data_IF_269138286084
#
_entry.id   IF_269138286084
#
_cell.length_a   1.000
_cell.length_b   1.000
_cell.length_c   1.000
_cell.angle_alpha   90.00
_cell.angle_beta   90.00
_cell.angle_gamma   90.00
#
_symmetry.space_group_name_H-M   'P 1'
#
loop_
_entity.id
_entity.type
_entity.pdbx_description
1 polymer ?
#
# COMPACT_ATOMS: atom_id res chain seq x y z
N UNK A 1 -19.63 1.46 -36.39
CA UNK A 1 -18.49 2.06 -35.05
C UNK A 1 -17.81 0.52 -34.10
N UNK A 2 -16.89 0.59 -33.90
CA UNK A 2 -16.67 -0.73 -32.91
C UNK A 2 -17.07 -0.63 -31.80
N UNK A 3 -17.49 -1.78 -31.25
CA UNK A 3 -18.76 -2.21 -29.95
C UNK A 3 -17.57 -1.86 -28.65
N UNK A 4 -17.85 -1.45 -27.33
CA UNK A 4 -17.32 -1.81 -26.68
C UNK A 4 -16.64 -3.40 -26.21
N UNK A 5 -16.86 -4.54 -26.75
CA UNK A 5 -16.64 -5.55 -26.65
C UNK A 5 -15.29 -5.84 -27.41
N UNK A 6 -15.82 -5.65 -28.67
CA UNK A 6 -14.61 -5.62 -30.04
C UNK A 6 -13.53 -4.79 -29.24
N UNK A 7 -13.35 -3.67 -29.03
CA UNK A 7 -12.40 -2.76 -28.40
C UNK A 7 -11.63 -3.18 -27.42
N UNK A 8 -12.35 -4.07 -26.15
CA UNK A 8 -11.88 -4.64 -25.06
C UNK A 8 -11.26 -6.00 -25.09
N UNK A 9 -11.94 -6.74 -26.20
CA UNK A 9 -10.95 -7.79 -27.16
C UNK A 9 -9.41 -7.74 -27.24
N UNK A 10 -9.78 -6.50 -28.11
CA UNK A 10 -8.69 -6.11 -28.92
C UNK A 10 -7.34 -5.48 -28.03
N UNK A 11 -7.89 -4.89 -27.14
CA UNK A 11 -7.14 -4.06 -25.85
C UNK A 11 -6.32 -5.25 -25.17
N UNK A 12 -7.23 -6.65 -24.33
CA UNK A 12 -6.87 -7.27 -23.92
C UNK A 12 -5.97 -8.61 -24.97
N UNK A 13 -5.66 -8.27 -26.15
CA UNK A 13 -5.15 -9.19 -26.78
C UNK A 13 -3.77 -8.42 -27.04
N UNK A 14 -3.55 -7.03 -27.16
CA UNK A 14 -2.51 -6.23 -27.09
C UNK A 14 -1.66 -6.45 -26.10
N UNK A 15 -2.47 -6.37 -24.83
CA UNK A 15 -1.79 -6.60 -23.51
C UNK A 15 -1.02 -7.61 -23.60
N UNK A 16 -1.64 -8.53 -23.90
CA UNK A 16 -0.91 -10.57 -24.18
C UNK A 16 0.13 -10.28 -24.61
N UNK A 17 -0.19 -10.21 -26.09
CA UNK A 17 0.94 -10.01 -27.09
C UNK A 17 2.09 -9.02 -26.48
N UNK A 18 1.75 -7.63 -25.66
CA UNK A 18 3.15 -7.07 -25.80
C UNK A 18 4.18 -7.71 -24.51
N UNK A 19 3.45 -8.99 -23.84
CA UNK A 19 4.06 -9.51 -22.55
C UNK A 19 4.82 -8.28 -21.54
N UNK A 20 3.35 -7.71 -21.20
CA UNK A 20 3.29 -7.14 -20.12
C UNK A 20 3.53 -7.69 -18.32
N UNK A 21 3.88 -7.45 -17.54
CA UNK A 21 3.91 -7.74 -16.38
C UNK A 21 2.48 -7.33 -15.39
N UNK A 22 1.72 -8.28 -14.77
CA UNK A 22 0.31 -7.64 -14.30
C UNK A 22 0.94 -7.73 -12.68
N UNK A 23 0.42 -7.15 -11.48
CA UNK A 23 0.75 -6.85 -10.58
C UNK A 23 0.90 -5.09 -9.93
N UNK A 24 0.47 -4.20 -10.18
CA UNK A 24 0.36 -3.01 -10.07
C UNK A 24 -1.19 -2.70 -9.62
N UNK A 25 -1.74 -3.53 -8.63
CA UNK A 25 -3.46 -3.53 -8.47
C UNK A 25 -4.30 -4.19 -9.55
N UNK A 26 -4.10 -4.36 -10.71
CA UNK A 26 -5.00 -5.17 -11.67
C UNK A 26 -3.95 -6.82 -12.11
N UNK A 27 -4.73 -7.87 -11.76
CA UNK A 27 -3.91 -9.23 -12.08
C UNK A 27 -3.83 -9.94 -13.37
N UNK A 28 -4.50 -9.20 -13.67
CA UNK A 28 -5.10 -9.49 -15.46
C UNK A 28 -4.99 -8.95 -16.86
N UNK A 29 -4.81 -9.21 -17.80
CA UNK A 29 -4.59 -8.14 -19.03
C UNK A 29 -6.23 -7.40 -18.69
N UNK A 30 -7.00 -8.48 -18.70
CA UNK A 30 -8.79 -8.29 -18.68
C UNK A 30 -9.16 -7.13 -17.70
N UNK A 31 -8.84 -7.06 -16.47
CA UNK A 31 -8.75 -6.27 -15.97
C UNK A 31 -8.37 -4.83 -16.18
N UNK A 32 -6.84 -4.91 -16.24
CA UNK A 32 -6.53 -3.74 -17.33
C UNK A 32 -6.71 -2.90 -18.50
N UNK A 33 -7.21 -3.97 -19.58
CA UNK A 33 -8.05 -3.49 -20.63
C UNK A 33 -9.36 -2.50 -20.24
N UNK A 34 -10.02 -3.06 -19.08
CA UNK A 34 -11.31 -2.87 -18.56
C UNK A 34 -10.83 -1.17 -18.31
N UNK A 35 -9.99 -0.92 -17.41
CA UNK A 35 -9.28 0.25 -16.92
C UNK A 35 -8.84 1.36 -17.62
N UNK A 36 -8.51 0.63 -18.53
CA UNK A 36 -7.73 1.69 -19.88
C UNK A 36 -9.19 1.97 -20.72
N UNK A 37 -10.13 1.13 -21.48
CA UNK A 37 -10.54 1.40 -21.89
C UNK A 37 -12.34 1.91 -21.81
N UNK A 38 -12.06 1.97 -20.34
CA UNK A 38 -13.52 2.70 -19.43
C UNK A 38 -12.77 4.24 -19.66
N UNK A 39 -11.13 4.35 -19.00
CA UNK A 39 -11.02 5.97 -18.60
C UNK A 39 -10.64 6.70 -19.31
N UNK A 40 -10.20 6.09 -20.76
CA UNK A 40 -10.09 6.52 -22.18
C UNK A 40 -11.97 7.27 -22.87
N UNK A 41 -12.69 6.03 -22.71
CA UNK A 41 -13.90 6.58 -22.41
C UNK A 41 -14.79 7.96 -21.33
N UNK A 42 -13.90 8.27 -21.03
CA UNK A 42 -14.19 8.80 -19.83
C UNK A 42 -15.38 8.55 -18.90
N UNK A 43 -15.55 7.40 -18.57
CA UNK A 43 -16.02 6.14 -17.69
C UNK A 43 -15.55 6.01 -16.48
N UNK A 44 -16.18 5.71 -15.64
CA UNK A 44 -16.24 5.28 -13.94
C UNK A 44 -15.98 3.78 -13.81
N UNK A 45 -14.98 3.04 -13.54
CA UNK A 45 -15.26 2.14 -13.47
C UNK A 45 -16.14 1.05 -12.76
N UNK A 46 -16.84 1.88 -11.77
CA UNK A 46 -17.74 1.87 -10.37
C UNK A 46 -19.40 1.68 -11.22
N UNK A 47 -19.55 2.24 -12.62
CA UNK A 47 -20.67 2.76 -12.83
C UNK A 47 -21.23 1.72 -14.30
N UNK A 48 -20.14 0.93 -14.47
CA UNK A 48 -20.30 0.01 -15.49
C UNK A 48 -21.24 -1.44 -15.38
N UNK A 49 -22.20 -1.32 -16.40
CA UNK A 49 -23.74 -2.34 -16.57
C UNK A 49 -22.83 -3.34 -17.91
N UNK A 50 -22.92 -4.49 -17.65
CA UNK A 50 -22.39 -5.25 -18.81
C UNK A 50 -23.27 -4.89 -20.16
N UNK A 51 -24.40 -3.93 -20.29
CA UNK A 51 -24.91 -4.00 -21.13
C UNK A 51 -24.53 -2.57 -21.86
N UNK A 52 -23.05 -1.98 -21.34
CA UNK A 52 -22.13 -1.32 -22.13
C UNK A 52 -21.44 -2.22 -23.34
N UNK A 53 -21.18 -3.24 -23.41
CA UNK A 53 -20.56 -4.46 -24.18
C UNK A 53 -20.94 -4.13 -25.52
N UNK A 54 -22.53 -3.90 -25.57
CA UNK A 54 -22.83 -4.04 -27.03
C UNK A 54 -23.52 -2.52 -27.41
N UNK A 55 -22.79 -1.46 -27.03
CA UNK A 55 -22.89 -0.14 -27.31
C UNK A 55 -21.39 0.09 -28.44
N UNK A 56 -22.02 1.06 -29.06
CA UNK A 56 -20.79 1.91 -29.98
C UNK A 56 -19.84 2.51 -28.63
N UNK A 57 -18.05 2.33 -28.83
CA UNK A 57 -17.66 2.75 -28.48
C UNK A 57 -17.10 4.17 -28.91
N UNK A 58 -17.03 5.21 -27.98
CA UNK A 58 -16.82 6.61 -28.99
C UNK A 58 -15.43 6.94 -29.67
N UNK A 59 -15.66 7.45 -30.88
CA UNK A 59 -14.64 7.65 -31.78
C UNK A 59 -13.84 8.70 -31.16
N UNK A 60 -14.02 9.59 -30.24
CA UNK A 60 -13.32 10.45 -29.43
C UNK A 60 -12.38 9.50 -28.56
N UNK A 61 -12.94 8.61 -27.91
CA UNK A 61 -11.70 8.23 -26.90
C UNK A 61 -10.22 7.01 -27.40
N UNK A 62 -10.84 7.13 -29.21
CA UNK A 62 -9.71 6.08 -30.00
C UNK A 62 -8.18 6.23 -29.64
N UNK A 63 -7.97 7.98 -29.88
CA UNK A 63 -6.87 7.96 -29.91
C UNK A 63 -6.39 8.11 -28.47
N UNK A 64 -7.30 8.56 -27.04
CA UNK A 64 -6.83 8.45 -25.82
C UNK A 64 -6.25 6.77 -25.36
N UNK A 65 -7.04 6.14 -25.76
CA UNK A 65 -6.79 4.72 -25.87
C UNK A 65 -5.69 4.33 -26.47
N UNK A 66 -5.32 4.49 -27.33
CA UNK A 66 -4.15 4.24 -28.52
C UNK A 66 -2.97 5.11 -27.62
N UNK A 67 -2.60 6.23 -27.12
CA UNK A 67 -2.29 6.66 -26.27
C UNK A 67 -1.61 5.57 -24.83
N UNK A 68 -2.62 5.49 -24.60
CA UNK A 68 -2.88 4.63 -22.56
C UNK A 68 -2.09 3.29 -23.28
N UNK A 69 -2.69 2.41 -24.60
CA UNK A 69 -1.68 1.21 -25.17
C UNK A 69 -0.66 1.79 -25.53
N UNK A 70 0.15 2.81 -25.73
CA UNK A 70 1.71 2.99 -26.02
C UNK A 70 2.52 3.04 -24.44
N UNK A 71 1.93 3.78 -23.92
CA UNK A 71 2.36 4.16 -22.58
C UNK A 71 2.11 2.56 -21.77
N UNK A 72 1.41 2.06 -21.67
CA UNK A 72 1.48 0.15 -21.15
C UNK A 72 2.31 -0.03 -21.84
N UNK A 73 2.61 -0.56 -23.36
CA UNK A 73 3.10 -2.11 -24.00
C UNK A 73 4.44 -1.54 -24.37
N UNK A 74 4.41 0.10 -24.77
CA UNK A 74 6.09 0.03 -24.96
C UNK A 74 6.76 0.74 -23.71
N UNK A 75 6.41 1.54 -23.13
CA UNK A 75 6.72 2.23 -21.97
C UNK A 75 6.77 1.45 -21.36
N UNK A 76 5.91 0.67 -20.87
CA UNK A 76 5.56 -0.10 -19.27
C UNK A 76 5.18 0.45 -18.11
N UNK A 77 4.61 1.49 -18.65
CA UNK A 77 4.70 2.37 -17.22
C UNK A 77 2.82 1.36 -16.73
N UNK A 78 2.55 1.48 -15.40
CA UNK A 78 1.47 0.97 -14.27
C UNK A 78 0.24 1.33 -14.92
N UNK A 79 -0.92 0.87 -15.22
CA UNK A 79 -2.35 1.44 -15.47
C UNK A 79 -2.83 2.74 -14.63
N UNK A 80 -2.26 2.11 -13.29
CA UNK A 80 -3.02 3.27 -12.41
C UNK A 80 -1.61 4.70 -12.82
N UNK A 81 -0.89 4.92 -13.12
CA UNK A 81 -0.14 5.90 -13.88
C UNK A 81 -0.68 6.65 -14.82
N UNK A 82 -0.86 5.50 -15.97
CA UNK A 82 -1.73 5.72 -16.72
C UNK A 82 -3.10 6.64 -16.73
N UNK A 83 -3.86 6.29 -15.86
CA UNK A 83 -4.97 6.64 -15.73
C UNK A 83 -5.24 7.31 -14.76
N UNK A 84 -4.10 7.68 -13.94
CA UNK A 84 -3.84 8.94 -12.89
C UNK A 84 -4.83 7.82 -11.66
N UNK A 85 -5.57 6.90 -11.58
CA UNK A 85 -5.74 7.02 -10.24
C UNK A 85 -5.87 5.34 -10.03
N UNK A 86 -5.73 5.19 -8.44
CA UNK A 86 -5.68 3.52 -8.31
C UNK A 86 -7.07 3.26 -7.27
N UNK A 87 -7.42 2.25 -7.04
CA UNK A 87 -8.34 1.53 -6.39
C UNK A 87 -7.59 1.08 -4.86
N UNK A 88 -8.20 1.19 -3.90
CA UNK A 88 -8.00 -0.08 -2.75
C UNK A 88 -9.05 0.35 -1.85
N UNK A 89 -9.94 -0.85 -1.42
CA UNK A 89 -11.21 -0.77 -0.70
C UNK A 89 -12.44 -0.48 -1.20
N UNK A 90 -12.93 0.53 -1.10
CA UNK A 90 -14.12 1.49 -1.61
C UNK A 90 -13.22 2.84 -2.10
N UNK A 91 -12.29 2.57 -1.47
CA UNK A 91 -11.90 4.11 -2.00
C UNK A 91 -10.51 4.57 -3.32
N UNK A 92 -10.95 5.22 -4.19
CA UNK A 92 -10.12 5.81 -5.44
C UNK A 92 -9.21 6.78 -4.92
N UNK A 93 -7.89 6.60 -5.32
CA UNK A 93 -6.56 7.59 -5.28
C UNK A 93 -6.42 7.91 -6.20
N UNK A 94 -5.45 9.47 -5.99
CA UNK A 94 -4.49 9.60 -7.39
C UNK A 94 -3.74 9.04 -7.46
N UNK A 95 -3.14 8.36 -8.25
CA UNK A 95 -2.02 7.65 -8.17
C UNK A 95 -0.80 8.26 -9.53
N UNK A 96 0.35 8.03 -8.72
CA UNK A 96 1.64 8.61 -9.91
C UNK A 96 2.50 8.27 -9.10
N UNK A 97 4.09 8.48 -10.51
CA UNK A 97 5.47 8.34 -9.94
C UNK A 97 6.00 9.01 -8.30
N UNK A 98 4.95 9.18 -7.45
CA UNK A 98 5.88 10.21 -6.23
C UNK A 98 5.06 9.12 -5.45
N UNK A 99 4.70 8.12 -5.40
CA UNK A 99 4.76 6.80 -4.35
C UNK A 99 3.67 5.45 -5.05
N UNK A 100 3.99 4.42 -4.39
CA UNK A 100 3.41 3.14 -4.81
C UNK A 100 2.20 3.06 -5.10
N UNK A 101 1.75 2.25 -6.34
CA UNK A 101 0.58 1.62 -6.66
C UNK A 101 -0.42 1.31 -5.44
N UNK A 102 -1.46 2.02 -4.85
CA UNK A 102 -2.42 1.16 -3.56
C UNK A 102 -2.85 -0.59 -4.13
N UNK A 103 -1.96 -1.33 -3.40
CA UNK A 103 -2.29 -2.26 -3.70
C UNK A 103 -2.34 -3.08 -2.29
N UNK A 104 -2.14 -2.78 -0.76
CA UNK A 104 -1.54 -3.59 -0.06
C UNK A 104 -2.13 -4.27 0.86
N UNK A 105 -2.39 -5.73 0.86
CA UNK A 105 -3.05 -6.66 1.50
C UNK A 105 -3.48 -6.47 3.10
N UNK A 106 -3.00 -5.22 3.64
CA UNK A 106 -3.12 -4.52 5.15
C UNK A 106 -4.61 -3.92 4.91
N UNK A 107 -4.81 -3.68 3.89
CA UNK A 107 -6.29 -2.74 3.26
C UNK A 107 -7.25 -4.00 3.64
N UNK A 108 -7.26 -5.24 3.66
CA UNK A 108 -8.12 -6.29 4.34
C UNK A 108 -8.24 -6.54 5.74
N UNK A 109 -7.17 -6.00 6.32
CA UNK A 109 -6.89 -5.78 7.95
C UNK A 109 -7.77 -4.36 8.60
N UNK A 110 -7.45 -3.59 7.71
CA UNK A 110 -8.66 -2.23 8.10
C UNK A 110 -9.68 -2.45 7.66
N UNK A 111 -9.89 -3.30 6.83
CA UNK A 111 -12.06 -3.13 6.43
C UNK A 111 -12.22 -4.08 7.30
N UNK A 112 -11.61 -4.74 7.61
CA UNK A 112 -11.87 -5.76 8.91
C UNK A 112 -11.72 -5.27 10.67
N UNK A 113 -11.78 -4.16 10.30
CA UNK A 113 -11.75 -3.01 11.64
C UNK A 113 -10.58 -3.63 12.87
N UNK A 114 -9.83 -3.81 11.72
CA UNK A 114 -8.22 -5.11 12.96
C UNK A 114 -8.78 -6.20 14.15
N UNK A 115 -9.91 -6.69 13.33
CA UNK A 115 -10.21 -7.73 14.37
C UNK A 115 -10.04 -9.40 13.61
N UNK A 116 -9.37 -10.10 14.86
CA UNK A 116 -9.58 -10.48 15.59
C UNK A 116 -9.03 -10.01 16.67
N UNK A 117 -7.90 -9.04 16.52
CA UNK A 117 -6.93 -8.79 17.07
C UNK A 117 -6.76 -7.52 18.22
N UNK A 118 -7.48 -6.69 17.30
CA UNK A 118 -7.52 -4.94 17.89
C UNK A 118 -8.78 -5.43 18.91
N UNK A 119 -8.70 -5.60 20.54
CA UNK A 119 -9.85 -6.00 21.64
C UNK A 119 -10.15 -4.02 22.57
N UNK A 120 -9.21 -3.63 22.16
CA UNK A 120 -9.24 -2.29 23.03
C UNK A 120 -10.60 -1.63 22.47
N UNK A 121 -11.21 -0.54 23.18
CA UNK A 121 -11.80 0.47 23.10
C UNK A 121 -12.33 1.30 21.31
N UNK A 122 -13.08 1.79 21.37
CA UNK A 122 -12.52 2.65 19.79
C UNK A 122 -11.67 3.68 19.54
N UNK A 123 -10.15 3.09 18.62
CA UNK A 123 -8.75 3.91 18.33
C UNK A 123 -9.66 5.05 18.36
N UNK A 124 -8.14 5.80 19.35
CA UNK A 124 -8.45 7.48 19.59
C UNK A 124 -7.24 7.98 18.29
N UNK A 125 -6.53 7.02 18.24
CA UNK A 125 -5.24 7.56 17.61
C UNK A 125 -4.56 6.57 16.65
N UNK A 126 -4.45 6.51 15.22
CA UNK A 126 -4.21 5.85 14.47
C UNK A 126 -2.82 6.30 13.54
N UNK A 127 -1.75 5.61 13.26
CA UNK A 127 -0.92 6.58 12.73
C UNK A 127 -0.34 5.46 11.37
N UNK A 128 -0.33 5.64 9.89
CA UNK A 128 -0.27 5.12 9.10
C UNK A 128 1.52 6.16 8.54
N UNK A 129 2.37 4.71 8.93
CA UNK A 129 3.39 5.05 8.82
C UNK A 129 4.76 4.69 7.52
N UNK A 130 5.39 5.21 7.07
CA UNK A 130 5.45 4.74 5.14
C UNK A 130 4.31 4.93 4.51
N UNK A 131 3.41 6.08 4.51
CA UNK A 131 2.01 6.11 4.28
C UNK A 131 2.41 5.97 3.10
N UNK A 132 3.11 6.53 1.71
CA UNK A 132 3.09 7.15 0.62
C UNK A 132 2.60 8.01 0.08
N UNK A 133 1.07 7.67 -0.41
CA UNK A 133 -0.01 8.54 -1.17
C UNK A 133 -0.74 8.31 -0.28
N UNK A 134 -1.06 7.66 1.21
CA UNK A 134 -1.74 8.01 2.18
C UNK A 134 -3.15 6.82 1.90
N UNK A 135 -2.99 5.85 1.23
CA UNK A 135 -4.23 5.64 0.85
C UNK A 135 -4.59 4.00 2.56
N UNK A 136 -3.68 3.67 3.22
CA UNK A 136 -3.96 2.56 3.86
C UNK A 136 -4.30 3.87 5.12
N UNK A 137 -4.42 4.80 5.67
CA UNK A 137 -4.02 5.73 6.64
C UNK A 137 -5.65 6.55 6.26
N UNK A 138 -6.36 7.07 4.79
CA UNK A 138 -7.13 7.43 4.90
C UNK A 138 -8.05 6.43 4.46
N UNK A 139 -8.25 5.03 4.26
CA UNK A 139 -9.01 4.09 4.38
C UNK A 139 -9.17 3.87 5.87
N UNK A 140 -8.52 3.50 6.30
CA UNK A 140 -8.40 3.80 8.22
C UNK A 140 -9.50 4.50 8.65
N UNK A 141 -9.10 5.92 7.94
CA UNK A 141 -10.31 6.88 8.38
C UNK A 141 -11.25 6.65 8.46
N UNK A 142 -11.43 6.62 6.81
CA UNK A 142 -13.13 5.95 6.33
C UNK A 142 -13.88 4.91 7.20
N UNK A 143 -13.04 4.26 8.44
CA UNK A 143 -13.84 3.25 8.64
C UNK A 143 -14.15 3.59 10.47
N UNK A 144 -13.23 4.64 10.73
CA UNK A 144 -12.77 5.31 12.12
C UNK A 144 -12.83 6.72 12.24
N UNK A 145 -14.16 7.02 11.90
CA UNK A 145 -14.27 8.69 11.31
C UNK A 145 -14.04 9.45 12.88
N UNK A 146 -14.10 8.95 14.08
CA UNK A 146 -13.73 9.73 15.00
C UNK A 146 -12.27 9.19 15.64
N UNK A 147 -11.55 8.70 15.02
CA UNK A 147 -10.44 8.44 15.48
C UNK A 147 -9.17 9.52 14.78
N UNK A 148 -8.58 9.88 15.32
CA UNK A 148 -7.36 10.81 14.78
C UNK A 148 -6.36 9.86 14.09
N UNK A 149 -6.43 10.26 12.65
CA UNK A 149 -5.38 9.81 11.81
C UNK A 149 -4.27 10.20 11.71
N UNK A 150 -3.38 10.25 11.45
CA UNK A 150 -2.08 10.31 10.76
C UNK A 150 -0.97 9.72 10.08
N UNK A 151 -0.97 10.37 8.59
CA UNK A 151 0.01 10.32 7.82
C UNK A 151 1.60 10.17 8.35
N UNK A 152 2.65 9.90 7.82
CA UNK A 152 3.92 10.03 8.20
C UNK A 152 4.77 9.25 7.00
N UNK A 153 5.66 9.84 6.26
CA UNK A 153 6.61 9.30 5.76
C UNK A 153 7.86 10.51 5.46
N UNK A 154 8.80 9.53 5.14
CA UNK A 154 10.42 10.68 4.81
C UNK A 154 10.42 11.44 3.62
N UNK A 155 9.54 10.59 2.32
CA UNK A 155 9.21 11.52 1.41
C UNK A 155 8.43 12.97 1.15
N UNK A 156 9.19 13.93 0.54
CA UNK A 156 8.60 14.99 0.30
C UNK A 156 7.61 14.54 -0.66
N UNK A 157 8.14 13.86 -1.42
CA UNK A 157 7.49 13.56 -3.11
C UNK A 157 6.04 12.92 -2.87
N UNK A 158 6.20 11.96 -2.08
CA UNK A 158 4.67 10.78 -1.42
C UNK A 158 3.64 11.50 -0.39
N UNK A 159 4.58 12.79 -0.12
CA UNK A 159 3.52 13.07 1.65
C UNK A 159 2.59 14.90 0.71
N UNK A 160 3.69 15.03 -0.81
CA UNK A 160 3.04 16.01 -1.59
C UNK A 160 1.86 15.07 -2.29
N UNK A 161 1.59 14.00 -3.02
CA UNK A 161 0.84 13.26 -3.37
C UNK A 161 -0.76 12.94 -2.36
N UNK A 162 -0.26 12.46 -1.03
CA UNK A 162 -0.82 12.41 0.44
C UNK A 162 -1.62 13.49 0.43
N UNK A 163 -1.19 14.92 0.49
CA UNK A 163 -1.83 16.13 0.40
C UNK A 163 -3.17 16.41 -0.67
N UNK A 164 -2.10 16.18 -1.46
CA UNK A 164 -3.57 15.63 -2.81
C UNK A 164 -4.77 14.91 -3.07
N UNK A 165 -4.74 13.35 -2.29
CA UNK A 165 -5.59 13.11 -2.09
C UNK A 165 -6.60 12.93 -0.60
N UNK A 166 -5.29 14.08 0.67
CA UNK A 166 -6.28 14.38 1.75
C UNK A 166 -7.56 15.48 1.06
N UNK A 167 -7.45 16.04 -0.15
CA UNK A 167 -8.18 16.97 -0.60
C UNK A 167 -9.66 16.07 -0.97
N UNK A 168 -9.59 14.46 -1.29
CA UNK A 168 -10.68 14.14 -1.91
C UNK A 168 -11.25 13.21 -0.41
N UNK A 169 -10.47 12.64 0.18
CA UNK A 169 -10.76 11.44 1.39
C UNK A 169 -10.14 12.39 3.01
N UNK A 170 -11.08 12.13 3.89
CA UNK A 170 -10.58 13.18 5.08
C UNK A 170 -8.87 12.82 5.43
N UNK A 171 -8.55 12.77 6.73
CA UNK A 171 -7.42 12.91 6.84
C UNK A 171 -7.13 14.22 8.13
N UNK A 172 -6.50 13.79 9.69
CA UNK A 172 -6.07 14.27 10.63
C UNK A 172 -4.77 15.10 10.33
N UNK A 173 -3.56 14.45 9.89
CA UNK A 173 -3.10 15.22 9.97
C UNK A 173 -1.51 14.51 9.12
N UNK A 174 -0.72 15.01 8.42
CA UNK A 174 0.64 14.92 7.30
C UNK A 174 1.68 14.94 8.28
N UNK A 175 2.65 14.38 8.10
CA UNK A 175 3.63 14.73 9.11
C UNK A 175 5.23 13.93 8.54
N UNK A 176 5.49 14.72 8.47
CA UNK A 176 7.04 14.52 7.58
C UNK A 176 8.32 14.49 8.75
N UNK A 177 8.48 12.69 9.10
CA UNK A 177 9.07 11.87 9.61
C UNK A 177 10.25 10.87 9.28
N UNK A 178 11.29 10.69 10.58
CA UNK A 178 11.91 9.41 9.96
C UNK A 178 11.18 8.36 11.30
N UNK A 179 10.24 7.40 9.97
CA UNK A 179 9.46 6.55 10.50
C UNK A 179 8.66 7.48 11.97
N UNK A 180 8.93 6.92 13.28
CA UNK A 180 7.83 7.12 14.52
C UNK A 180 8.61 8.00 15.36
N UNK A 181 10.14 8.90 15.12
CA UNK A 181 10.67 9.36 15.78
C UNK A 181 10.17 10.85 16.41
N UNK A 182 9.41 11.51 15.84
CA UNK A 182 8.47 12.22 16.20
C UNK A 182 7.05 11.57 17.28
N UNK A 183 6.59 10.62 17.76
CA UNK A 183 5.50 10.25 18.33
C UNK A 183 6.38 10.36 19.71
N UNK A 184 5.30 10.48 20.73
CA UNK A 184 5.46 10.55 22.14
C UNK A 184 4.99 9.23 23.12
N UNK A 185 5.76 8.62 23.95
CA UNK A 185 5.81 7.46 24.56
C UNK A 185 3.99 7.00 24.66
N UNK A 186 3.72 6.12 24.37
CA UNK A 186 2.21 5.37 24.88
C UNK A 186 1.06 5.76 23.96
N UNK A 187 1.42 7.17 22.70
CA UNK A 187 0.06 7.80 22.68
C UNK A 187 -0.55 7.12 21.30
N UNK A 188 -0.02 6.14 20.90
CA UNK A 188 -0.65 5.73 19.98
C UNK A 188 -1.31 4.48 19.89
N UNK A 189 -2.93 3.99 19.48
CA UNK A 189 -3.64 2.68 19.35
C UNK A 189 -3.38 1.75 18.55
N UNK A 190 -3.04 2.28 17.20
CA UNK A 190 -2.90 1.41 16.23
C UNK A 190 -1.81 1.82 15.05
N UNK A 191 -0.82 1.42 14.56
CA UNK A 191 0.16 1.45 13.71
C UNK A 191 -0.07 0.68 12.33
N UNK A 192 -0.47 1.14 11.30
CA UNK A 192 -0.30 0.41 10.14
C UNK A 192 0.93 0.66 9.22
N UNK A 193 1.24 -0.45 8.61
CA UNK A 193 3.21 -0.20 8.51
C UNK A 193 3.10 -0.55 6.99
N UNK A 194 3.51 0.07 5.61
CA UNK A 194 4.16 -1.17 4.76
C UNK A 194 5.42 -0.39 4.41
N UNK A 195 6.71 -0.85 5.16
CA UNK A 195 7.49 0.16 4.62
C UNK A 195 8.48 -1.03 3.40
N UNK A 196 9.41 0.02 2.86
CA UNK A 196 9.87 -1.03 2.34
C UNK A 196 11.40 -2.10 2.69
N UNK A 197 10.43 -3.15 2.20
CA UNK A 197 10.73 -4.72 2.57
C UNK A 197 11.53 -5.41 1.60
N UNK A 198 11.81 -5.33 0.07
CA UNK A 198 12.49 -5.85 -0.83
C UNK A 198 13.69 -6.27 -0.83
N UNK A 199 14.47 -6.72 -0.52
CA UNK A 199 15.93 -7.37 -0.55
C UNK A 199 16.63 -7.04 -1.65
N UNK A 200 18.29 -6.68 -1.45
CA UNK A 200 18.84 -6.19 -2.57
C UNK A 200 18.99 -7.55 -3.72
N UNK A 201 18.63 -9.20 -3.41
CA UNK A 201 18.26 -10.00 -4.76
C UNK A 201 17.44 -9.90 -5.45
N UNK A 202 16.10 -9.61 -5.13
CA UNK A 202 14.71 -9.30 -5.34
C UNK A 202 14.32 -7.97 -6.22
N UNK A 203 15.18 -7.11 -5.67
CA UNK A 203 15.41 -5.74 -6.54
C UNK A 203 15.91 -6.17 -8.29
N UNK A 204 16.81 -7.12 -7.98
CA UNK A 204 17.48 -7.26 -8.94
C UNK A 204 16.44 -7.97 -10.45
N UNK A 205 15.59 -8.73 -10.16
CA UNK A 205 14.60 -10.00 -10.72
C UNK A 205 13.10 -9.40 -10.99
N UNK A 206 13.17 -7.54 -10.50
CA UNK A 206 11.70 -6.76 -10.80
C UNK A 206 11.32 -6.75 -12.03
N UNK A 207 10.25 -6.87 -12.73
CA UNK A 207 9.77 -6.56 -13.60
C UNK A 207 9.73 -5.27 -14.45
N UNK A 208 10.23 -4.90 -15.55
CA UNK A 208 10.45 -3.61 -16.09
C UNK A 208 9.39 -2.24 -15.18
N UNK A 209 8.00 -2.85 -14.94
CA UNK A 209 6.84 -2.32 -14.53
C UNK A 209 7.06 -1.95 -13.41
N UNK A 210 7.90 -2.54 -12.24
CA UNK A 210 8.24 -1.85 -11.15
C UNK A 210 9.11 -1.09 -10.85
N UNK A 211 10.01 -0.95 -12.11
CA UNK A 211 10.92 0.25 -12.25
C UNK A 211 10.54 1.83 -11.95
N UNK A 212 9.01 2.24 -12.43
CA UNK A 212 8.35 3.07 -12.58
C UNK A 212 8.16 3.04 -11.13
N UNK A 213 7.87 2.70 -10.24
CA UNK A 213 7.80 2.98 -9.11
C UNK A 213 9.23 3.59 -8.04
N UNK A 214 9.02 4.52 -7.26
CA UNK A 214 10.05 5.06 -6.58
C UNK A 214 10.96 3.48 -5.77
N UNK A 215 11.97 4.13 -6.14
CA UNK A 215 12.91 2.97 -5.33
C UNK A 215 13.25 2.70 -3.79
N UNK A 216 13.14 4.30 -3.59
CA UNK A 216 12.80 3.98 -2.20
C UNK A 216 12.04 3.71 -1.41
N UNK A 217 10.74 3.20 -1.69
CA UNK A 217 9.73 2.73 -1.83
C UNK A 217 9.66 1.21 -1.27
N UNK A 218 10.48 0.21 -2.22
CA UNK A 218 10.46 -0.82 -2.59
C UNK A 218 12.21 -1.41 -1.64
N UNK A 219 13.36 -0.73 -1.38
CA UNK A 219 14.51 -1.00 -1.18
C UNK A 219 14.49 -1.22 0.60
N UNK A 220 14.66 -2.65 1.11
CA UNK A 220 14.29 -3.05 2.58
C UNK A 220 16.05 -3.32 3.29
N UNK A 221 17.10 -3.50 2.71
CA UNK A 221 18.73 -3.63 2.65
C UNK A 221 18.70 -5.19 2.29
N UNK A 222 19.81 -5.68 2.74
CA UNK A 222 20.34 -7.19 3.16
C UNK A 222 19.50 -8.19 3.33
N UNK A 223 18.40 -8.00 3.63
CA UNK A 223 17.92 -8.91 4.41
C UNK A 223 15.64 -8.14 4.48
N UNK A 224 15.95 -6.96 3.88
CA UNK A 224 14.21 -6.80 3.88
C UNK A 224 14.18 -5.66 5.00
N UNK A 225 14.73 -6.17 6.56
CA UNK A 225 14.29 -5.95 7.39
C UNK A 225 15.06 -4.30 7.98
N UNK A 226 16.15 -3.65 7.34
CA UNK A 226 16.68 -2.14 8.07
C UNK A 226 15.61 -1.45 8.70
N UNK A 227 14.70 -1.03 7.82
CA UNK A 227 13.49 -0.08 8.76
C UNK A 227 12.43 -0.92 9.49
N UNK A 228 12.49 -2.26 9.29
CA UNK A 228 11.37 -3.15 10.00
C UNK A 228 11.92 -3.42 11.66
N UNK A 229 13.53 -3.11 11.81
CA UNK A 229 13.84 -3.34 13.36
C UNK A 229 13.58 -2.25 14.06
N UNK A 230 14.04 -0.67 13.35
CA UNK A 230 13.72 0.64 14.02
C UNK A 230 12.26 0.66 14.37
N UNK A 231 11.36 0.56 13.62
CA UNK A 231 9.90 0.47 13.33
C UNK A 231 9.23 -0.42 14.66
N UNK A 232 9.62 -1.77 14.91
CA UNK A 232 9.30 -2.84 16.57
C UNK A 232 9.69 -2.06 16.95
N UNK A 233 11.11 -0.86 17.40
CA UNK A 233 11.22 -0.33 18.76
C UNK A 233 10.52 0.55 18.81
N UNK A 234 10.32 1.47 17.84
CA UNK A 234 9.57 2.92 17.70
C UNK A 234 8.32 2.13 18.29
N UNK A 235 7.40 0.74 18.12
CA UNK A 235 6.28 0.61 17.96
C UNK A 235 6.16 0.32 19.34
N UNK A 236 6.96 -0.57 19.85
CA UNK A 236 7.19 -0.73 21.47
C UNK A 236 7.11 0.39 22.75
N UNK A 237 7.57 1.46 21.92
CA UNK A 237 7.96 2.58 22.95
C UNK A 237 6.34 3.25 22.87
N UNK A 238 5.94 3.27 21.64
CA UNK A 238 4.69 4.29 21.47
C UNK A 238 3.19 3.94 21.59
N UNK A 239 3.23 2.41 21.40
CA UNK A 239 1.82 1.82 20.92
C UNK A 239 1.43 1.92 22.89
N UNK A 240 0.16 2.11 22.95
CA UNK A 240 -0.43 2.11 24.72
C UNK A 240 -0.73 0.80 24.90
N UNK A 241 -1.15 0.25 26.07
CA UNK A 241 -0.90 -1.22 25.95
C UNK A 241 -2.00 -1.80 25.74
N UNK A 242 -2.86 -1.74 24.97
CA UNK A 242 -3.48 -2.14 24.08
C UNK A 242 -4.12 -2.27 22.60
N UNK A 243 -2.46 -1.77 22.05
CA UNK A 243 -2.52 -1.00 21.25
C UNK A 243 -2.00 -2.33 20.44
N UNK A 244 -1.96 -1.99 18.48
CA UNK A 244 -1.60 -3.16 17.73
C UNK A 244 -0.47 -2.57 16.58
N UNK A 245 0.42 -3.16 16.13
CA UNK A 245 1.43 -3.16 15.30
C UNK A 245 0.66 -3.95 14.19
N UNK A 246 0.51 -3.22 12.70
CA UNK A 246 0.01 -4.12 11.60
C UNK A 246 0.83 -3.61 10.60
N UNK A 247 2.16 -4.51 10.40
CA UNK A 247 3.05 -4.61 9.58
C UNK A 247 2.69 -5.47 8.77
N UNK A 248 3.41 -4.73 7.30
CA UNK A 248 3.82 -5.49 5.71
C UNK A 248 5.13 -5.89 5.74
N UNK A 249 5.90 -7.17 5.35
CA UNK A 249 7.13 -7.89 5.12
C UNK A 249 7.06 -8.29 3.74
N UNK A 250 6.04 -8.44 3.17
CA UNK A 250 6.01 -9.40 1.82
C UNK A 250 6.81 -10.93 1.89
N UNK A 251 7.68 -10.83 0.39
CA UNK A 251 8.93 -11.88 0.89
C UNK A 251 10.01 -12.01 2.43
N UNK A 252 9.82 -11.15 3.00
CA UNK A 252 11.11 -10.94 4.03
C UNK A 252 10.20 -11.24 5.48
N UNK A 253 9.14 -12.45 5.11
CA UNK A 253 8.50 -12.74 6.13
C UNK A 253 9.68 -13.81 7.38
N UNK A 254 10.28 -14.83 6.16
CA UNK A 254 10.81 -15.84 6.82
C UNK A 254 12.27 -14.80 7.70
N UNK A 255 13.18 -13.90 7.45
CA UNK A 255 13.94 -13.25 8.00
C UNK A 255 13.42 -12.58 9.22
N UNK A 256 11.64 -12.36 8.99
CA UNK A 256 11.51 -11.47 10.20
C UNK A 256 10.80 -12.41 11.31
N UNK A 257 10.79 -13.99 11.19
CA UNK A 257 10.62 -14.86 12.16
C UNK A 257 11.80 -15.20 12.55
N UNK A 258 12.88 -15.21 11.58
CA UNK A 258 14.56 -15.62 12.29
C UNK A 258 14.87 -14.31 12.97
N UNK A 259 14.51 -13.16 13.26
CA UNK A 259 14.75 -11.74 13.39
C UNK A 259 15.24 -11.69 15.35
N UNK A 260 14.44 -12.28 16.15
CA UNK A 260 14.36 -13.31 17.31
C UNK A 260 13.19 -13.69 17.73
N UNK A 261 14.18 -14.95 18.93
CA UNK A 261 13.20 -16.24 19.37
C UNK A 261 12.18 -15.58 20.55
N UNK A 262 12.04 -14.48 21.03
CA UNK A 262 11.38 -13.74 21.62
C UNK A 262 10.04 -12.74 20.92
N UNK A 263 10.58 -12.68 19.72
CA UNK A 263 9.14 -11.54 18.83
C UNK A 263 8.57 -12.95 18.44
N UNK A 264 7.17 -12.82 18.39
CA UNK A 264 6.39 -13.93 17.99
C UNK A 264 5.71 -13.07 17.22
N UNK A 265 5.84 -13.03 15.67
CA UNK A 265 4.71 -12.34 14.77
C UNK A 265 3.53 -13.29 14.41
N UNK A 266 2.19 -12.44 14.36
CA UNK A 266 1.20 -13.19 14.32
C UNK A 266 0.56 -12.63 12.81
N UNK A 267 0.94 -14.30 12.01
CA UNK A 267 1.25 -14.10 10.74
C UNK A 267 -0.88 -14.17 10.37
N UNK A 268 -1.53 -13.07 9.25
CA UNK A 268 -2.80 -12.80 8.98
C UNK A 268 -2.61 -14.02 7.58
N UNK A 269 -3.82 -14.75 7.93
CA UNK A 269 -4.38 -15.30 6.68
C UNK A 269 -5.43 -14.25 6.17
N UNK A 270 -5.12 -14.21 4.40
CA UNK A 270 -5.86 -13.10 4.07
C UNK A 270 -6.92 -14.01 2.82
N UNK A 271 -8.10 -13.59 3.09
CA UNK A 271 -9.26 -14.08 1.94
C UNK A 271 -8.58 -13.51 0.71
N UNK A 272 -8.28 -12.29 0.22
CA UNK A 272 -8.71 -11.51 -0.81
C UNK A 272 -6.93 -11.91 -1.65
N UNK A 273 -6.26 -12.95 -0.97
CA UNK A 273 -4.71 -12.89 -1.07
C UNK A 273 -3.90 -11.76 -0.89
N UNK A 274 -2.33 -12.20 -1.08
CA UNK A 274 -1.21 -11.78 -0.85
C UNK A 274 -0.83 -12.47 0.47
N UNK A 275 0.38 -12.22 0.88
CA UNK A 275 1.60 -12.88 2.08
C UNK A 275 2.42 -11.88 2.86
N UNK A 276 2.55 -12.28 3.91
CA UNK A 276 3.65 -11.55 4.77
C UNK A 276 3.10 -10.16 5.53
N UNK A 277 1.94 -10.35 6.33
CA UNK A 277 1.44 -9.26 7.31
C UNK A 277 1.52 -9.69 8.62
N UNK A 278 1.97 -9.41 9.41
CA UNK A 278 2.36 -9.64 10.62
C UNK A 278 1.18 -8.64 11.43
N UNK A 279 0.71 -9.03 13.04
CA UNK A 279 -0.09 -8.25 13.74
C UNK A 279 1.39 -8.33 15.23
N UNK A 280 1.21 -7.83 15.72
CA UNK A 280 1.99 -7.22 16.81
C UNK A 280 1.14 -6.66 17.61
N UNK A 281 1.10 -7.28 19.15
CA UNK A 281 0.34 -6.69 20.25
C UNK A 281 1.41 -5.69 20.91
N UNK A 282 0.94 -4.79 21.63
CA UNK A 282 1.77 -3.62 22.16
C UNK A 282 2.72 -4.72 23.39
N UNK A 283 2.03 -5.34 24.04
CA UNK A 283 2.55 -5.87 25.60
C UNK A 283 3.63 -6.67 25.33
N UNK A 284 3.49 -7.56 23.93
CA UNK A 284 4.66 -8.60 23.26
C UNK A 284 5.92 -7.48 22.68
N UNK A 285 5.42 -6.69 22.28
CA UNK A 285 6.78 -5.74 21.62
C UNK A 285 7.49 -4.73 22.60
N UNK A 286 6.49 -4.63 23.75
CA UNK A 286 7.27 -4.10 24.64
C UNK A 286 8.13 -4.78 26.04
N UNK A 287 7.54 -6.57 25.61
CA UNK A 287 8.20 -7.68 26.50
C UNK A 287 9.84 -7.51 26.24
N UNK A 288 9.71 -7.83 24.34
CA UNK A 288 10.63 -7.75 23.61
C UNK A 288 11.81 -6.76 23.62
N UNK A 289 11.47 -5.64 23.34
CA UNK A 289 12.51 -4.11 23.43
C UNK A 289 13.04 -4.03 24.76
N UNK A 290 12.37 -4.94 25.87
CA UNK A 290 13.22 -4.79 27.16
C UNK A 290 14.06 -5.82 27.40
N UNK A 291 13.83 -7.07 26.79
CA UNK A 291 15.01 -7.92 26.49
C UNK A 291 15.89 -7.99 25.48
N UNK A 292 16.15 -7.12 24.84
CA UNK A 292 16.67 -6.10 23.92
C UNK A 292 18.03 -5.04 24.35
N UNK A 293 17.14 -4.73 25.02
CA UNK A 293 18.26 -4.08 26.22
C UNK A 293 18.64 -4.54 27.21
N UNK A 294 18.32 -5.60 27.92
CA UNK A 294 19.30 -6.57 28.87
C UNK A 294 20.14 -6.88 28.32
N UNK A 295 20.00 -7.70 26.69
CA UNK A 295 20.99 -8.18 26.15
C UNK A 295 22.49 -7.35 25.40
N UNK A 296 21.99 -6.08 25.01
CA UNK A 296 22.90 -5.04 24.36
C UNK A 296 22.71 -3.65 25.39
N UNK A 297 23.55 -3.60 26.51
CA UNK A 297 23.29 -2.68 27.17
C UNK A 297 23.89 -1.34 26.89
N UNK A 298 24.55 -1.20 25.75
CA UNK A 298 25.11 -0.21 25.84
C UNK A 298 25.30 0.96 24.20
N UNK A 299 24.21 1.32 23.94
CA UNK A 299 23.17 2.34 23.14
C UNK A 299 22.56 3.44 24.17
N UNK A 300 22.00 3.02 25.50
CA UNK A 300 21.17 3.78 26.20
C UNK A 300 22.29 5.46 26.50
N UNK A 301 23.47 5.71 26.18
CA UNK A 301 24.33 6.58 26.32
C UNK A 301 24.44 7.42 25.06
N UNK A 302 23.44 8.24 24.49
CA UNK A 302 24.16 9.64 23.70
C UNK A 302 23.31 10.49 23.31
#
# INVERSE_FOLDING_TARGET
MMTFREILIDTEAELLNADVFFGHGYESAHDEAVALVLTAADLSLMDTSAAILDTDYPSTATLKLRSFLNARCEERLPVAYITGEAWLGHLCFKSDERALVPRSPVAEVVLNAFEPWYQGPDPQVIVDVCCGGGSLGMLAKSMFPTAQVLLSDLDHAALSLASENSQIHAIDGIVRGDLLSWCQALCVDIIIANPPYVDARDMQGLPAEYHHEPGLALSGGDDGLDLVRVLLLDAARILRPTGLLILEVGNSFEALEELSEQLHPIWVELEQGGHGVAVFMAQDLAQWAASEDIANPVVSGK
#
